data_IF_665925301325
#
_entry.id   IF_665925301325
#
_cell.length_a   1.000
_cell.length_b   1.000
_cell.length_c   1.000
_cell.angle_alpha   90.00
_cell.angle_beta   90.00
_cell.angle_gamma   90.00
#
_symmetry.space_group_name_H-M   'P 1'
#
loop_
_entity.id
_entity.type
_entity.pdbx_description
1 polymer ?
#
# COMPACT_ATOMS: atom_id res chain seq x y z
N UNK A 1 13.51 -7.88 -9.11
CA UNK A 1 12.79 -7.64 -7.96
C UNK A 1 12.10 -9.02 -7.71
N UNK A 2 12.27 -9.98 -6.19
CA UNK A 2 11.33 -10.80 -5.98
C UNK A 2 10.06 -10.44 -6.26
N UNK A 3 9.36 -11.26 -6.50
CA UNK A 3 7.96 -10.85 -6.88
C UNK A 3 6.87 -10.61 -5.73
N UNK A 4 6.31 -9.37 -5.91
CA UNK A 4 4.76 -9.01 -5.50
C UNK A 4 4.19 -10.17 -5.08
N UNK A 5 3.63 -10.24 -3.44
CA UNK A 5 2.46 -10.67 -2.86
C UNK A 5 1.47 -10.53 -2.95
N UNK A 6 1.57 -9.15 -3.27
CA UNK A 6 0.03 -8.67 -3.48
C UNK A 6 0.44 -7.05 -4.35
N UNK A 7 -0.26 -6.51 -5.20
CA UNK A 7 -0.25 -5.38 -5.69
C UNK A 7 -1.99 -5.18 -6.13
N UNK A 8 -1.71 -4.16 -5.44
CA UNK A 8 -3.53 -3.74 -6.01
C UNK A 8 -3.61 -2.03 -6.52
N UNK A 9 -4.64 -1.79 -7.40
CA UNK A 9 -4.83 -0.64 -8.02
C UNK A 9 -5.82 0.12 -6.95
N UNK A 10 -5.62 1.41 -6.57
CA UNK A 10 -6.65 2.60 -5.81
C UNK A 10 -7.01 3.62 -6.58
N UNK A 11 -7.94 4.64 -6.67
CA UNK A 11 -8.13 5.35 -7.27
C UNK A 11 -8.47 6.67 -6.34
N UNK A 12 -7.92 7.51 -6.06
CA UNK A 12 -7.46 8.38 -4.97
C UNK A 12 -8.70 9.87 -5.74
N UNK A 13 -9.71 9.90 -5.25
CA UNK A 13 -10.63 11.39 -5.69
C UNK A 13 -10.71 12.56 -4.15
N UNK A 14 -9.82 13.27 -4.38
CA UNK A 14 -10.05 14.84 -3.56
C UNK A 14 -11.35 15.35 -3.47
N UNK A 15 -11.43 16.14 -2.97
CA UNK A 15 -13.19 17.12 -2.78
C UNK A 15 -13.14 17.73 -4.27
N UNK A 16 -14.09 17.79 -5.20
CA UNK A 16 -13.97 18.40 -6.05
C UNK A 16 -13.75 17.54 -7.32
N UNK A 17 -13.24 16.54 -7.35
CA UNK A 17 -12.16 15.91 -8.43
C UNK A 17 -13.65 14.85 -9.18
N UNK A 18 -13.47 15.03 -10.32
CA UNK A 18 -14.24 14.56 -11.19
C UNK A 18 -13.55 12.93 -11.69
N UNK A 19 -14.50 11.95 -12.36
CA UNK A 19 -13.98 10.43 -12.75
C UNK A 19 -12.77 10.59 -13.52
N UNK A 20 -12.82 11.51 -14.16
CA UNK A 20 -11.35 11.60 -15.07
C UNK A 20 -10.13 12.17 -14.66
N UNK A 21 -10.13 13.04 -13.62
CA UNK A 21 -9.35 13.65 -12.46
C UNK A 21 -9.10 13.10 -11.29
N UNK A 22 -9.43 11.50 -11.34
CA UNK A 22 -8.95 10.90 -10.36
C UNK A 22 -7.18 10.09 -10.29
N UNK A 23 -6.86 10.62 -8.84
CA UNK A 23 -5.65 9.92 -9.22
C UNK A 23 -5.33 8.51 -9.14
N UNK A 24 -4.53 7.71 -9.86
CA UNK A 24 -4.64 6.20 -9.91
C UNK A 24 -3.06 5.70 -8.69
N UNK A 25 -3.36 5.39 -7.94
CA UNK A 25 -2.17 4.83 -7.43
C UNK A 25 -1.70 3.12 -7.34
N UNK A 26 -0.78 2.61 -6.97
CA UNK A 26 -0.37 1.22 -6.56
C UNK A 26 0.14 0.81 -5.71
N UNK A 27 -0.48 0.53 -4.27
CA UNK A 27 -0.11 0.15 -3.41
C UNK A 27 0.65 -1.57 -4.08
N UNK A 28 1.68 -1.81 -3.66
CA UNK A 28 2.45 -3.05 -3.80
C UNK A 28 3.06 -3.61 -2.66
N UNK A 29 3.07 -5.03 -2.15
CA UNK A 29 3.63 -5.49 -0.71
C UNK A 29 4.35 -6.80 -1.77
N UNK A 30 5.81 -6.75 -1.03
CA UNK A 30 6.93 -8.07 -1.69
C UNK A 30 6.29 -9.38 -0.62
N UNK A 31 6.90 -10.43 -1.31
CA UNK A 31 6.66 -11.43 -0.52
C UNK A 31 8.04 -11.24 0.79
N UNK A 32 7.51 -11.92 2.13
CA UNK A 32 8.56 -11.59 2.93
C UNK A 32 9.93 -12.75 2.85
N UNK A 33 11.07 -11.79 2.96
CA UNK A 33 12.56 -12.15 2.59
C UNK A 33 13.46 -12.28 3.62
N UNK A 34 14.44 -12.73 3.82
CA UNK A 34 15.78 -12.92 4.73
C UNK A 34 16.21 -11.11 4.83
N UNK A 35 16.23 -10.70 5.90
CA UNK A 35 16.99 -9.61 5.62
C UNK A 35 18.44 -9.84 5.67
N UNK A 36 18.67 -8.83 5.45
CA UNK A 36 20.70 -8.92 4.69
C UNK A 36 21.47 -8.70 5.97
N UNK A 37 20.99 -8.50 7.42
CA UNK A 37 21.96 -8.70 8.44
C UNK A 37 21.57 -9.79 9.44
N UNK A 38 20.65 -11.03 8.60
CA UNK A 38 20.75 -12.39 8.94
C UNK A 38 19.24 -12.41 10.34
N UNK A 39 19.33 -11.40 10.86
CA UNK A 39 18.73 -11.45 12.25
C UNK A 39 16.85 -11.11 12.20
N UNK A 40 16.08 -10.97 11.21
CA UNK A 40 15.01 -11.62 10.55
C UNK A 40 14.46 -11.44 9.76
N UNK A 41 13.02 -11.19 8.95
CA UNK A 41 12.55 -10.99 7.92
C UNK A 41 12.28 -9.68 7.72
N UNK A 42 11.85 -9.30 6.35
CA UNK A 42 11.70 -8.21 5.37
C UNK A 42 10.40 -8.03 4.62
N UNK A 43 9.31 -7.43 4.37
CA UNK A 43 8.95 -7.30 3.46
C UNK A 43 9.18 -5.33 2.67
N UNK A 44 9.18 -5.06 1.50
CA UNK A 44 9.25 -4.34 1.24
C UNK A 44 7.74 -3.81 0.66
N UNK A 45 7.20 -2.58 1.09
CA UNK A 45 5.65 -1.67 0.90
C UNK A 45 6.00 -0.53 0.09
N UNK A 46 5.13 -0.44 -0.99
CA UNK A 46 5.46 -0.01 -1.90
C UNK A 46 3.92 1.15 -1.99
N UNK A 47 3.69 2.41 -2.06
CA UNK A 47 2.84 3.33 -3.07
C UNK A 47 3.34 4.00 -3.33
N UNK A 48 3.01 3.69 -4.94
CA UNK A 48 3.83 4.34 -6.24
C UNK A 48 2.80 5.77 -6.45
N UNK A 49 4.23 6.75 -6.57
CA UNK A 49 3.38 8.14 -6.98
C UNK A 49 3.53 8.92 -5.84
N UNK A 50 3.30 7.66 -4.54
CA UNK A 50 3.07 9.20 -3.28
C UNK A 50 4.52 8.55 -2.19
N UNK A 51 5.08 7.60 -2.24
CA UNK A 51 5.83 7.26 -1.41
C UNK A 51 7.20 6.07 -1.72
N UNK A 52 8.67 6.47 -1.08
CA UNK A 52 9.04 5.61 -2.20
C UNK A 52 8.88 4.38 -1.35
N UNK A 53 9.43 2.55 -1.75
CA UNK A 53 9.35 1.87 -1.24
C UNK A 53 10.39 1.76 -0.07
N UNK A 54 9.60 1.41 1.46
CA UNK A 54 9.75 1.23 2.47
C UNK A 54 10.09 -0.01 2.84
N UNK A 55 11.06 -0.54 3.47
CA UNK A 55 11.69 -1.46 4.01
C UNK A 55 11.45 -2.12 5.77
N UNK A 56 10.14 -3.12 5.77
CA UNK A 56 10.03 -3.09 6.92
C UNK A 56 10.34 -4.48 7.62
N UNK A 57 10.94 -4.71 8.65
CA UNK A 57 11.27 -6.13 9.45
C UNK A 57 10.46 -6.63 10.66
N UNK A 58 10.55 -8.02 10.89
CA UNK A 58 10.11 -8.46 11.42
C UNK A 58 10.55 -9.62 12.00
N UNK A 59 10.57 -10.72 13.27
CA UNK A 59 11.08 -11.36 13.91
C UNK A 59 10.80 -12.91 12.81
N UNK A 60 9.75 -12.78 12.11
CA UNK A 60 9.33 -14.14 11.24
C UNK A 60 8.81 -13.32 10.28
N UNK A 61 8.62 -14.05 8.99
CA UNK A 61 7.67 -13.90 7.70
C UNK A 61 6.91 -13.45 7.96
N UNK A 62 5.46 -13.60 8.77
CA UNK A 62 4.37 -13.47 9.21
C UNK A 62 4.14 -12.06 10.28
N UNK A 63 4.97 -11.59 10.67
CA UNK A 63 5.58 -10.69 11.69
C UNK A 63 6.14 -9.30 10.52
N UNK A 64 6.91 -9.42 9.26
CA UNK A 64 7.14 -8.54 8.98
C UNK A 64 6.24 -8.37 7.56
N UNK A 65 4.92 -9.46 7.42
CA UNK A 65 4.10 -9.08 6.41
C UNK A 65 2.98 -8.20 7.17
N UNK A 66 2.87 -8.79 8.38
CA UNK A 66 2.11 -7.57 9.15
C UNK A 66 2.46 -6.36 9.18
N UNK A 67 3.68 -5.65 9.13
CA UNK A 67 4.16 -4.51 9.33
C UNK A 67 3.72 -4.20 8.44
N UNK A 68 4.46 -4.73 7.17
CA UNK A 68 3.84 -4.09 5.99
C UNK A 68 2.59 -3.78 5.99
N UNK A 69 1.68 -4.40 5.82
CA UNK A 69 0.05 -4.01 6.08
C UNK A 69 -0.26 -3.24 6.52
N UNK A 70 1.03 -2.94 7.97
CA UNK A 70 0.33 -1.77 8.60
C UNK A 70 0.69 -0.63 8.47
N UNK A 71 2.21 -0.67 7.47
CA UNK A 71 2.39 0.57 7.41
C UNK A 71 1.78 1.03 5.90
N UNK A 72 1.29 -0.43 5.14
CA UNK A 72 0.26 0.20 3.73
C UNK A 72 -1.32 0.89 4.85
N UNK A 73 -1.66 0.66 5.86
CA UNK A 73 -2.54 0.83 6.48
C UNK A 73 -2.33 2.36 6.72
N UNK A 74 -1.36 2.65 7.53
CA UNK A 74 -1.23 4.11 7.76
C UNK A 74 -1.20 5.16 6.83
N UNK A 75 -0.53 4.59 5.65
CA UNK A 75 -0.29 5.50 4.43
C UNK A 75 -1.76 6.18 3.93
N UNK A 76 -3.10 4.99 3.99
CA UNK A 76 -3.89 4.78 3.38
C UNK A 76 -5.25 5.76 4.38
N UNK A 77 -4.96 5.47 5.62
CA UNK A 77 -5.78 6.55 6.54
C UNK A 77 -5.20 7.66 6.66
N UNK A 78 -3.72 8.21 6.20
CA UNK A 78 -3.42 9.60 6.31
C UNK A 78 -3.95 10.05 4.67
N UNK A 79 -4.46 9.22 4.05
CA UNK A 79 -5.35 9.60 2.88
C UNK A 79 -6.45 10.29 3.01
N UNK A 80 -7.35 8.99 3.84
CA UNK A 80 -8.69 9.31 4.23
C UNK A 80 -8.78 11.00 5.00
N UNK A 81 -7.75 10.88 6.23
CA UNK A 81 -7.50 12.05 6.97
C UNK A 81 -7.12 13.44 6.32
N UNK A 82 -6.82 13.35 4.99
CA UNK A 82 -6.19 14.53 4.18
C UNK A 82 -7.97 14.62 3.15
N UNK A 83 -9.28 14.25 3.31
CA UNK A 83 -10.47 14.23 2.68
C UNK A 83 -10.25 13.44 1.58
N UNK A 84 -9.41 12.73 1.08
CA UNK A 84 -9.29 11.28 -0.36
C UNK A 84 -10.45 10.81 0.14
N UNK A 85 -11.20 10.45 -1.07
CA UNK A 85 -11.66 9.21 -0.83
C UNK A 85 -10.98 8.01 -1.85
N UNK A 86 -10.99 6.74 -1.46
CA UNK A 86 -10.54 5.62 -1.62
C UNK A 86 -11.66 5.33 -2.35
N UNK A 87 -11.36 4.23 -4.13
CA UNK A 87 -12.31 3.78 -5.01
C UNK A 87 -11.26 1.75 -5.38
N UNK A 88 -11.71 1.26 -5.45
CA UNK A 88 -11.10 -0.32 -5.85
C UNK A 88 -10.84 -0.07 -8.12
N UNK A 89 -12.27 1.13 -8.09
CA UNK A 89 -12.33 0.92 -9.44
C UNK A 89 -12.48 2.71 -9.93
N UNK A 90 -12.11 2.91 -11.05
CA UNK A 90 -11.80 3.73 -11.58
C UNK A 90 -12.80 4.54 -11.83
N UNK A 91 -14.08 4.35 -12.08
CA UNK A 91 -15.57 4.98 -11.95
C UNK A 91 -16.30 5.70 -10.50
N UNK A 92 -15.47 4.76 -9.38
CA UNK A 92 -15.57 4.98 -7.94
C UNK A 92 -16.97 4.42 -7.48
N UNK A 93 -17.52 3.09 -7.93
CA UNK A 93 -18.77 2.66 -7.65
C UNK A 93 -18.15 2.02 -6.15
N UNK A 94 -16.87 1.39 -6.06
CA UNK A 94 -16.77 0.63 -5.25
C UNK A 94 -15.53 1.07 -4.14
N UNK A 95 -16.03 1.38 -2.76
CA UNK A 95 -14.80 1.98 -1.85
C UNK A 95 -13.51 1.11 -1.70
N UNK A 96 -12.89 1.51 -1.97
CA UNK A 96 -11.51 0.37 -1.07
C UNK A 96 -11.66 0.75 -0.04
N UNK A 97 -11.15 -0.46 1.08
CA UNK A 97 -10.44 -1.02 2.08
C UNK A 97 -9.66 -2.17 2.30
N UNK A 98 -8.49 -1.65 2.92
CA UNK A 98 -7.73 -2.72 3.19
C UNK A 98 -7.98 -3.66 4.70
N UNK A 99 -8.64 -4.87 4.06
CA UNK A 99 -9.11 -5.89 4.99
C UNK A 99 -8.51 -6.48 5.54
#
# INVERSE_FOLDING_TARGET
MKGAIASVEIFVAEAGTTEGQRRRLTLTVTAPDRADDGGGWMCRVALADLHRPTAVTGLDSVSALGAAIAQARAWLDALDAQGATLFRDRKGESRFQLE
#
